data_IF_019583856896
#
_entry.id   IF_019583856896
#
_cell.length_a   1.000
_cell.length_b   1.000
_cell.length_c   1.000
_cell.angle_alpha   90.00
_cell.angle_beta   90.00
_cell.angle_gamma   90.00
#
_symmetry.space_group_name_H-M   'P 1'
#
loop_
_entity.id
_entity.type
_entity.pdbx_description
1 polymer ?
#
# COMPACT_ATOMS: atom_id res chain seq x y z
N UNK A 1 -3.44 -22.46 22.85
CA UNK A 1 -2.19 -23.03 22.18
C UNK A 1 -1.20 -21.74 22.39
N UNK A 2 -0.01 -22.30 23.40
CA UNK A 2 1.29 -21.08 23.58
C UNK A 2 1.87 -20.74 22.53
N UNK A 3 2.43 -19.82 22.23
CA UNK A 3 3.40 -19.04 21.25
C UNK A 3 4.56 -19.88 20.91
N UNK A 4 4.98 -20.59 21.89
CA UNK A 4 6.08 -21.54 21.48
C UNK A 4 5.25 -22.69 20.35
N UNK A 5 4.57 -23.10 21.12
CA UNK A 5 4.26 -24.30 20.01
C UNK A 5 3.48 -23.71 18.56
N UNK A 6 3.15 -22.29 18.57
CA UNK A 6 2.43 -21.61 17.10
C UNK A 6 3.84 -21.12 16.50
N UNK A 7 4.62 -21.17 17.06
CA UNK A 7 6.13 -20.37 16.47
C UNK A 7 6.92 -21.83 15.77
N UNK A 8 6.70 -23.11 16.42
CA UNK A 8 7.41 -24.08 16.40
C UNK A 8 6.54 -24.82 15.02
N UNK A 9 5.47 -25.03 15.37
CA UNK A 9 4.39 -25.73 13.88
C UNK A 9 4.57 -24.83 12.85
N UNK A 10 4.80 -23.21 13.18
CA UNK A 10 5.52 -22.45 11.89
C UNK A 10 6.48 -22.61 10.94
N UNK A 11 7.58 -22.54 11.84
CA UNK A 11 8.72 -23.10 11.47
C UNK A 11 8.93 -24.28 10.74
N UNK A 12 8.19 -25.61 10.98
CA UNK A 12 8.34 -26.66 10.66
C UNK A 12 7.28 -26.81 9.13
N UNK A 13 6.40 -25.71 9.22
CA UNK A 13 6.01 -26.34 7.87
C UNK A 13 5.28 -25.02 7.18
N UNK A 14 5.43 -23.96 7.48
CA UNK A 14 5.60 -22.73 6.41
C UNK A 14 6.71 -22.18 5.78
N UNK A 15 7.07 -22.16 4.65
CA UNK A 15 8.32 -21.76 4.03
C UNK A 15 8.76 -20.26 4.79
N UNK A 16 9.91 -20.22 4.91
CA UNK A 16 10.77 -19.19 5.49
C UNK A 16 11.34 -18.08 4.51
N UNK A 17 10.11 -17.34 3.76
CA UNK A 17 10.28 -16.17 3.07
C UNK A 17 10.45 -15.30 3.39
N UNK A 18 10.18 -15.12 4.78
CA UNK A 18 9.75 -14.05 5.64
C UNK A 18 10.61 -13.84 6.90
N UNK A 19 10.99 -13.02 7.62
CA UNK A 19 12.12 -12.88 8.86
C UNK A 19 11.20 -12.51 9.85
N UNK A 20 10.09 -13.18 10.28
CA UNK A 20 8.75 -13.19 11.24
C UNK A 20 9.34 -12.60 12.64
N UNK A 21 9.11 -11.24 12.71
CA UNK A 21 9.32 -11.02 14.99
C UNK A 21 8.96 -12.42 15.43
N UNK A 22 9.79 -12.40 16.35
CA UNK A 22 9.00 -14.02 17.56
C UNK A 22 8.13 -13.43 18.24
N UNK A 23 7.27 -13.64 18.39
CA UNK A 23 5.90 -13.10 18.88
C UNK A 23 4.45 -13.79 18.17
N UNK A 24 4.01 -14.87 18.49
CA UNK A 24 2.52 -14.96 18.26
C UNK A 24 1.81 -14.51 18.12
N UNK A 25 0.54 -13.86 17.59
CA UNK A 25 -0.85 -12.97 17.35
C UNK A 25 -2.39 -14.36 17.76
N UNK A 26 -2.73 -13.95 18.40
CA UNK A 26 -4.06 -14.88 18.40
C UNK A 26 -5.85 -14.36 18.41
N UNK A 27 -5.43 -12.95 18.47
CA UNK A 27 -6.76 -12.23 18.56
C UNK A 27 -6.32 -10.49 18.33
N UNK A 28 -7.26 -10.02 18.19
CA UNK A 28 -7.47 -8.53 17.45
C UNK A 28 -8.80 -8.01 18.15
N UNK A 29 -8.18 -6.49 18.63
CA UNK A 29 -9.76 -5.51 18.55
C UNK A 29 -9.16 -3.86 18.78
N UNK A 30 -9.62 -3.79 17.54
CA UNK A 30 -9.58 -1.83 17.30
C UNK A 30 -7.63 -2.55 16.55
N UNK A 31 -6.87 -1.08 17.38
CA UNK A 31 -5.78 -0.83 17.12
C UNK A 31 -4.68 -2.09 18.06
N UNK A 32 -5.22 -2.98 19.11
CA UNK A 32 -4.47 -3.82 19.90
C UNK A 32 -4.50 -5.40 19.15
N UNK A 33 -3.87 -5.59 19.24
CA UNK A 33 -3.42 -7.79 18.96
C UNK A 33 -3.20 -7.94 19.88
N UNK A 34 -3.21 -9.03 20.46
CA UNK A 34 -3.54 -9.82 21.54
C UNK A 34 -2.39 -11.29 21.38
N UNK A 35 -1.57 -11.75 22.19
CA UNK A 35 -0.68 -12.82 22.03
C UNK A 35 -1.61 -13.84 22.75
N UNK A 36 -1.32 -15.39 22.71
CA UNK A 36 -1.91 -16.35 23.66
C UNK A 36 -1.80 -16.39 24.74
N UNK A 37 -0.78 -15.61 25.51
CA UNK A 37 -0.60 -15.91 26.73
C UNK A 37 -1.14 -14.39 27.10
N UNK A 38 -1.69 -13.53 26.13
CA UNK A 38 -2.42 -12.51 26.94
C UNK A 38 -1.54 -11.28 26.85
N UNK A 39 -0.35 -11.23 26.33
CA UNK A 39 0.32 -9.92 26.14
C UNK A 39 -0.62 -8.73 24.75
N UNK A 40 -1.03 -8.15 25.31
CA UNK A 40 -1.32 -6.78 24.66
C UNK A 40 0.29 -5.70 23.67
N UNK A 41 -0.63 -5.85 22.74
CA UNK A 41 0.60 -4.92 21.46
C UNK A 41 -0.23 -4.26 21.00
N UNK A 42 0.02 -2.81 20.87
CA UNK A 42 -0.23 -1.31 19.98
C UNK A 42 -0.12 -1.91 18.99
N UNK A 43 -1.02 -1.76 17.74
CA UNK A 43 -0.34 -1.94 16.22
C UNK A 43 -0.28 -0.70 15.17
N UNK A 44 0.57 -0.15 15.21
CA UNK A 44 1.10 0.86 14.53
C UNK A 44 1.57 0.22 13.11
N UNK A 45 1.47 -1.33 12.82
CA UNK A 45 1.37 -1.87 11.79
C UNK A 45 0.26 -1.95 10.52
N UNK A 46 -0.98 -2.27 11.09
CA UNK A 46 -1.76 -2.21 10.02
C UNK A 46 -2.04 -3.50 9.52
N UNK A 47 -1.19 -4.78 9.65
CA UNK A 47 -0.34 -5.53 8.49
C UNK A 47 -0.02 -4.85 7.31
N UNK A 48 0.66 -3.96 7.42
CA UNK A 48 1.10 -3.53 6.18
C UNK A 48 0.55 -2.68 5.81
N UNK A 49 -0.30 -2.03 6.53
CA UNK A 49 -1.24 -1.04 5.85
C UNK A 49 -2.52 -1.80 5.18
N UNK A 50 -3.11 -2.81 6.03
CA UNK A 50 -4.25 -3.83 5.63
C UNK A 50 -5.76 -2.99 6.35
N UNK A 51 -5.09 -3.81 7.54
CA UNK A 51 -6.39 -3.35 8.38
C UNK A 51 -6.94 -2.14 8.98
N UNK A 52 -7.10 -1.20 7.87
CA UNK A 52 -7.63 0.32 8.08
C UNK A 52 -8.67 0.63 8.85
N UNK A 53 -9.61 -0.50 8.87
CA UNK A 53 -10.73 -0.19 10.26
C UNK A 53 -10.19 -0.88 11.53
N UNK A 54 -8.73 -1.20 11.82
CA UNK A 54 -8.26 -1.78 12.69
C UNK A 54 -8.83 -3.57 12.85
N UNK A 55 -8.64 -4.49 14.14
CA UNK A 55 -8.63 -5.66 14.30
C UNK A 55 -10.19 -5.50 14.35
N UNK A 56 -11.29 -6.56 13.65
CA UNK A 56 -12.47 -6.96 13.91
C UNK A 56 -13.29 -6.12 14.15
N UNK A 57 -13.39 -5.08 13.17
CA UNK A 57 -14.64 -3.86 13.12
C UNK A 57 -16.10 -4.69 13.08
N UNK A 58 -16.74 -4.28 13.65
CA UNK A 58 -18.22 -5.08 14.01
C UNK A 58 -18.88 -5.25 12.63
N UNK A 59 -18.87 -3.89 11.98
CA UNK A 59 -19.65 -3.81 11.15
C UNK A 59 -19.26 -4.37 9.73
N UNK A 60 -17.77 -4.54 9.56
CA UNK A 60 -17.28 -5.39 8.83
C UNK A 60 -17.37 -6.93 8.67
N UNK A 61 -17.28 -7.05 9.94
CA UNK A 61 -17.28 -8.33 10.42
C UNK A 61 -18.27 -9.09 10.13
N UNK A 62 -19.71 -8.55 10.70
CA UNK A 62 -20.94 -8.49 10.21
C UNK A 62 -21.21 -8.76 8.26
N UNK A 63 -21.00 -7.73 7.96
CA UNK A 63 -21.14 -8.05 6.37
C UNK A 63 -20.49 -8.91 5.69
N UNK A 64 -19.71 -9.54 6.54
CA UNK A 64 -18.43 -10.68 5.72
C UNK A 64 -19.06 -12.02 6.24
N UNK A 65 -19.65 -11.92 7.28
CA UNK A 65 -20.40 -13.12 8.21
C UNK A 65 -21.79 -13.58 7.24
N UNK A 66 -22.47 -12.52 7.25
CA UNK A 66 -23.75 -12.51 6.31
C UNK A 66 -23.64 -12.53 4.81
N UNK A 67 -22.35 -12.07 4.18
CA UNK A 67 -22.47 -12.63 2.77
C UNK A 67 -22.04 -13.96 2.75
N UNK A 68 -21.05 -14.16 3.41
CA UNK A 68 -20.33 -16.08 3.46
C UNK A 68 -21.98 -16.68 3.52
N UNK A 69 -22.49 -16.56 4.53
CA UNK A 69 -23.81 -17.33 4.59
C UNK A 69 -24.72 -17.05 3.42
N UNK A 70 -25.00 -15.82 2.51
CA UNK A 70 -25.84 -16.27 1.55
C UNK A 70 -25.11 -16.85 0.10
N UNK A 71 -23.94 -16.20 -0.03
CA UNK A 71 -23.63 -16.97 -1.44
C UNK A 71 -21.74 -16.22 -1.32
N UNK A 72 -20.95 -17.43 -1.47
CA UNK A 72 -19.36 -17.02 -0.82
C UNK A 72 -18.38 -16.66 -2.40
N UNK A 73 -19.37 -17.92 -3.64
CA UNK A 73 -18.16 -17.22 -4.47
C UNK A 73 -19.53 -17.99 -5.84
N UNK A 74 -19.07 -18.13 -7.04
CA UNK A 74 -19.94 -17.65 -8.28
C UNK A 74 -18.78 -17.62 -9.33
N UNK A 75 -17.38 -17.07 -9.12
CA UNK A 75 -16.59 -17.16 -10.73
C UNK A 75 -17.45 -15.60 -11.15
N UNK A 76 -16.41 -15.00 -12.12
CA UNK A 76 -17.34 -13.57 -13.12
C UNK A 76 -17.92 -14.25 -14.36
N UNK A 77 -19.07 -15.64 -13.83
CA UNK A 77 -19.73 -16.32 -14.89
C UNK A 77 -21.09 -15.65 -14.62
N UNK A 78 -20.92 -14.75 -13.40
CA UNK A 78 -22.41 -14.61 -13.29
C UNK A 78 -22.77 -13.08 -12.55
N UNK A 79 -23.14 -12.69 -12.11
CA UNK A 79 -23.26 -10.92 -11.78
C UNK A 79 -23.76 -11.23 -10.00
N UNK A 80 -23.07 -10.66 -8.91
CA UNK A 80 -23.29 -10.53 -7.71
C UNK A 80 -23.55 -8.92 -7.30
N UNK A 81 -24.40 -8.80 -6.36
CA UNK A 81 -24.50 -7.20 -6.22
C UNK A 81 -23.85 -7.01 -5.37
N UNK A 82 -22.77 -7.16 -4.39
CA UNK A 82 -21.50 -6.80 -3.99
C UNK A 82 -20.44 -6.20 -4.54
N UNK A 83 -20.35 -7.11 -5.40
CA UNK A 83 -19.74 -6.51 -6.85
C UNK A 83 -19.75 -5.50 -7.67
N UNK A 84 -20.80 -5.56 -7.93
CA UNK A 84 -21.58 -4.08 -8.67
C UNK A 84 -21.55 -2.84 -8.03
N UNK A 85 -21.96 -3.28 -7.02
CA UNK A 85 -21.76 -2.22 -5.64
C UNK A 85 -20.86 -1.22 -5.49
N UNK A 86 -20.09 -2.43 -4.85
CA UNK A 86 -18.52 -2.02 -4.72
C UNK A 86 -17.88 -1.06 -6.04
N UNK A 87 -18.28 -1.57 -7.02
CA UNK A 87 -17.36 -1.04 -8.86
C UNK A 87 -18.15 0.53 -8.77
N UNK A 88 -19.56 0.83 -9.02
CA UNK A 88 -20.07 1.80 -8.67
C UNK A 88 -19.60 2.61 -7.38
N UNK A 89 -19.09 2.33 -6.25
CA UNK A 89 -19.02 3.30 -5.30
C UNK A 89 -17.34 3.54 -5.59
N UNK A 90 -16.65 3.16 -6.26
CA UNK A 90 -15.26 3.25 -6.58
C UNK A 90 -14.99 4.48 -7.64
N UNK A 91 -15.48 3.93 -8.46
CA UNK A 91 -15.86 4.89 -9.74
C UNK A 91 -16.43 6.14 -9.03
N UNK A 92 -17.73 6.12 -8.51
CA UNK A 92 -18.07 7.56 -8.06
C UNK A 92 -17.13 8.51 -7.15
N UNK A 93 -16.08 7.50 -6.74
CA UNK A 93 -15.59 8.18 -5.69
C UNK A 93 -14.18 8.81 -5.98
N UNK A 94 -13.73 8.08 -7.39
CA UNK A 94 -12.73 8.60 -7.42
C UNK A 94 -12.95 9.09 -9.17
N UNK A 95 -13.62 9.02 -9.79
CA UNK A 95 -14.10 9.64 -11.17
C UNK A 95 -13.33 8.61 -12.08
N UNK A 96 -13.11 7.38 -12.10
CA UNK A 96 -13.05 6.32 -12.90
C UNK A 96 -14.34 5.85 -13.40
N UNK A 97 -14.06 5.47 -14.73
CA UNK A 97 -14.76 4.95 -15.87
C UNK A 97 -15.43 3.32 -15.17
N UNK A 98 -14.43 2.21 -15.51
CA UNK A 98 -14.90 0.92 -15.22
C UNK A 98 -13.96 0.50 -13.76
N UNK A 99 -14.02 -0.91 -13.11
CA UNK A 99 -13.52 -1.73 -12.47
C UNK A 99 -12.92 -2.68 -12.46
N UNK A 100 -11.60 -3.27 -12.67
CA UNK A 100 -11.95 -5.05 -12.60
C UNK A 100 -10.76 -5.24 -11.30
N UNK A 101 -11.62 -6.23 -10.72
CA UNK A 101 -11.20 -6.94 -9.48
C UNK A 101 -10.36 -7.93 -9.52
N UNK A 102 -9.68 -8.37 -8.99
CA UNK A 102 -8.18 -8.98 -8.45
C UNK A 102 -8.31 -8.96 -7.22
N UNK A 103 -7.22 -9.82 -6.58
CA UNK A 103 -7.19 -10.71 -5.11
C UNK A 103 -6.04 -10.17 -4.59
N UNK A 104 -5.26 -9.26 -4.95
CA UNK A 104 -4.19 -8.50 -4.74
C UNK A 104 -3.64 -7.86 -5.23
N UNK A 105 -2.77 -6.75 -4.86
CA UNK A 105 -1.75 -5.55 -5.21
C UNK A 105 -1.21 -5.89 -6.41
N UNK A 106 -0.40 -6.88 -6.59
CA UNK A 106 0.46 -7.75 -7.72
C UNK A 106 -0.64 -7.98 -9.10
N UNK A 107 -2.05 -8.50 -8.77
CA UNK A 107 -3.18 -8.79 -9.94
C UNK A 107 -3.29 -7.67 -10.10
N UNK A 108 -3.52 -6.50 -8.90
CA UNK A 108 -4.26 -4.98 -9.59
C UNK A 108 -2.97 -4.25 -10.63
N UNK A 109 -1.61 -4.68 -10.12
CA UNK A 109 -0.49 -4.04 -10.93
C UNK A 109 -0.31 -5.14 -12.29
N UNK A 110 -0.47 -5.95 -12.57
CA UNK A 110 -0.80 -6.97 -13.56
C UNK A 110 -1.50 -6.15 -14.38
N UNK A 111 -2.94 -6.36 -14.38
CA UNK A 111 -3.73 -5.55 -14.67
C UNK A 111 -3.48 -4.15 -15.20
N UNK A 112 -3.35 -3.70 -14.42
CA UNK A 112 -2.63 -2.06 -15.01
C UNK A 112 -1.68 -2.11 -16.22
N UNK A 113 -0.78 -2.98 -16.01
CA UNK A 113 0.27 -2.76 -16.92
C UNK A 113 -0.42 -3.40 -18.52
N UNK A 114 -1.46 -4.56 -18.00
CA UNK A 114 -2.11 -4.97 -19.22
C UNK A 114 -2.92 -4.46 -20.03
N UNK A 115 -4.16 -3.38 -19.28
CA UNK A 115 -4.87 -2.45 -19.84
C UNK A 115 -4.19 -1.16 -20.59
N UNK A 116 -2.41 -0.48 -19.86
CA UNK A 116 -1.82 0.44 -20.80
C UNK A 116 -0.96 -0.28 -21.94
N UNK A 117 -0.20 -1.26 -21.95
CA UNK A 117 0.06 -2.24 -23.46
C UNK A 117 -1.40 -2.40 -24.08
N UNK A 118 -2.96 -2.78 -23.48
CA UNK A 118 -4.13 -2.88 -24.58
C UNK A 118 -4.00 -1.85 -25.46
N UNK A 119 -4.33 -0.89 -24.53
CA UNK A 119 -4.34 0.56 -25.34
C UNK A 119 -3.76 1.05 -26.03
N UNK A 120 -2.49 0.98 -26.18
CA UNK A 120 -1.24 1.31 -27.11
C UNK A 120 -1.41 0.52 -28.04
N UNK A 121 -1.48 -1.18 -28.44
CA UNK A 121 -1.86 -2.09 -29.15
C UNK A 121 -2.87 -1.61 -29.93
N UNK A 122 -4.22 -0.91 -29.63
CA UNK A 122 -5.02 -0.79 -29.81
C UNK A 122 -5.37 0.26 -31.40
N UNK A 123 -4.24 1.69 -30.95
CA UNK A 123 -3.98 2.64 -31.43
C UNK A 123 -2.97 2.85 -31.74
N UNK A 124 -1.75 1.95 -31.79
CA UNK A 124 -0.51 2.27 -31.67
C UNK A 124 0.17 1.07 -32.87
N UNK A 125 -0.79 -0.42 -33.28
CA UNK A 125 -0.27 -1.17 -33.11
C UNK A 125 0.91 -1.99 -32.51
N UNK A 126 1.61 -3.27 -32.75
CA UNK A 126 2.50 -3.57 -32.29
C UNK A 126 3.84 -2.68 -31.93
N UNK A 127 4.79 -3.09 -30.86
CA UNK A 127 5.92 -2.36 -30.54
C UNK A 127 6.19 -1.19 -30.31
N UNK A 128 4.99 -0.53 -29.17
CA UNK A 128 4.90 0.03 -28.30
C UNK A 128 4.16 -0.18 -26.71
N UNK A 129 5.18 -1.00 -26.26
CA UNK A 129 4.82 -1.64 -25.12
C UNK A 129 5.75 -2.15 -23.81
N UNK A 130 6.78 -0.57 -23.63
CA UNK A 130 7.80 -0.16 -22.97
C UNK A 130 6.84 0.41 -21.77
N UNK A 131 7.06 -0.31 -20.40
CA UNK A 131 6.09 0.48 -19.16
C UNK A 131 7.72 1.12 -18.37
N UNK A 132 8.08 2.65 -18.31
CA UNK A 132 8.67 3.27 -17.41
C UNK A 132 8.20 3.11 -16.05
N UNK A 133 9.29 2.54 -14.75
CA UNK A 133 9.03 2.53 -13.44
C UNK A 133 9.65 3.22 -12.69
N UNK A 134 9.71 3.64 -11.64
CA UNK A 134 11.31 4.52 -10.67
C UNK A 134 11.62 3.36 -9.82
N UNK A 135 13.16 3.38 -10.03
CA UNK A 135 14.04 3.24 -9.35
C UNK A 135 13.77 3.37 -7.56
N UNK A 136 13.37 2.02 -6.27
CA UNK A 136 12.72 2.25 -5.42
C UNK A 136 11.51 1.95 -5.46
N UNK A 137 10.85 1.27 -6.66
CA UNK A 137 9.70 1.56 -6.67
C UNK A 137 9.43 -0.25 -5.87
N UNK A 138 8.26 -0.68 -5.70
CA UNK A 138 7.57 -1.62 -5.60
C UNK A 138 6.21 -1.59 -6.00
N UNK A 139 5.78 -2.95 -6.94
CA UNK A 139 4.92 -3.03 -7.48
C UNK A 139 4.05 -4.25 -7.41
N UNK A 140 5.18 -5.20 -6.82
CA UNK A 140 4.59 -6.44 -6.62
C UNK A 140 5.91 -7.95 -6.76
N UNK A 141 5.30 -8.77 -6.32
CA UNK A 141 5.88 -9.95 -6.47
C UNK A 141 6.03 -11.25 -7.71
N UNK A 142 4.51 -10.90 -8.41
CA UNK A 142 4.49 -11.97 -9.64
C UNK A 142 5.64 -11.19 -11.01
N UNK A 143 5.99 -11.79 -11.36
CA UNK A 143 7.07 -11.98 -13.16
C UNK A 143 7.37 -10.57 -13.53
N UNK A 144 5.97 -10.05 -13.77
CA UNK A 144 5.98 -8.47 -14.53
C UNK A 144 5.84 -7.74 -13.30
N UNK A 145 5.04 -8.34 -12.49
CA UNK A 145 5.25 -6.50 -11.55
C UNK A 145 6.48 -6.57 -10.51
N UNK A 146 7.30 -8.07 -10.62
CA UNK A 146 8.36 -8.02 -9.88
C UNK A 146 9.24 -7.26 -11.09
N UNK A 147 9.58 -7.62 -12.00
CA UNK A 147 10.38 -6.62 -13.28
C UNK A 147 9.67 -4.96 -13.11
N UNK A 148 8.55 -5.09 -12.93
CA UNK A 148 8.20 -3.11 -12.90
C UNK A 148 8.70 -3.07 -11.53
N UNK A 149 9.36 -3.74 -10.77
CA UNK A 149 9.64 -3.19 -9.32
C UNK A 149 11.50 -2.85 -9.44
N UNK A 150 11.48 -0.88 -9.46
CA UNK A 150 12.83 -0.65 -9.56
C UNK A 150 13.62 -0.76 -8.49
N UNK A 151 13.68 -2.53 -7.52
CA UNK A 151 14.42 -2.80 -6.49
C UNK A 151 15.75 -4.12 -6.69
N UNK A 152 16.82 -4.07 -7.21
CA UNK A 152 17.64 -5.19 -7.97
C UNK A 152 17.90 -6.14 -6.47
N UNK A 153 17.55 -5.95 -5.32
CA UNK A 153 17.44 -6.92 -4.39
C UNK A 153 16.65 -7.69 -4.60
N UNK A 154 15.46 -7.95 -5.26
CA UNK A 154 14.31 -7.79 -5.39
C UNK A 154 14.31 -9.03 -6.73
N UNK A 155 15.51 -8.99 -7.40
CA UNK A 155 15.49 -9.16 -8.83
C UNK A 155 16.69 -10.64 -8.71
N UNK A 156 17.20 -10.87 -7.71
CA UNK A 156 18.63 -11.92 -8.09
C UNK A 156 18.60 -13.28 -8.17
N UNK A 157 17.57 -13.36 -8.22
CA UNK A 157 17.24 -15.88 -8.69
C UNK A 157 16.32 -15.60 -9.77
N UNK A 158 15.30 -14.49 -10.07
CA UNK A 158 14.60 -15.22 -11.11
C UNK A 158 14.35 -14.54 -12.51
N UNK A 159 15.17 -14.63 -12.57
CA UNK A 159 15.42 -14.21 -14.06
C UNK A 159 14.69 -15.63 -15.25
N UNK A 160 14.32 -15.49 -16.66
CA UNK A 160 14.65 -14.10 -16.90
C UNK A 160 13.29 -13.76 -16.80
N UNK A 161 13.88 -12.29 -17.02
CA UNK A 161 12.51 -11.10 -16.66
C UNK A 161 12.29 -10.65 -17.85
N UNK A 162 10.72 -9.97 -17.82
CA UNK A 162 9.82 -9.75 -18.72
C UNK A 162 10.58 -8.44 -19.10
N UNK A 163 10.90 -8.80 -21.31
CA UNK A 163 10.93 -7.05 -21.59
C UNK A 163 10.02 -6.21 -21.61
N UNK A 164 10.58 -4.99 -21.69
CA UNK A 164 9.93 -3.99 -21.84
C UNK A 164 9.35 -3.19 -20.39
N UNK A 165 10.34 -3.14 -19.87
CA UNK A 165 10.44 -2.68 -18.59
C UNK A 165 12.03 -1.31 -18.65
N UNK A 166 11.45 -0.27 -18.65
CA UNK A 166 12.83 0.04 -17.98
C UNK A 166 12.70 1.02 -16.90
N UNK A 167 13.93 1.63 -15.90
CA UNK A 167 13.66 2.50 -14.31
C UNK A 167 14.29 3.58 -14.64
N UNK A 168 13.57 4.75 -14.57
CA UNK A 168 14.19 6.30 -13.95
C UNK A 168 14.49 6.49 -12.57
N UNK A 169 14.81 7.52 -12.08
CA UNK A 169 15.10 7.98 -10.77
C UNK A 169 13.93 9.11 -10.60
N UNK A 170 13.53 8.77 -9.41
CA UNK A 170 12.41 9.88 -8.95
C UNK A 170 13.06 10.90 -8.42
N UNK A 171 12.12 12.26 -9.07
CA UNK A 171 12.84 13.61 -9.44
C UNK A 171 13.37 13.92 -10.60
N UNK A 172 14.02 13.04 -11.05
CA UNK A 172 14.74 13.10 -12.69
C UNK A 172 13.64 13.52 -13.88
N UNK A 173 13.31 14.42 -14.09
CA UNK A 173 12.17 14.55 -15.03
C UNK A 173 12.66 14.56 -16.29
N UNK A 174 14.01 14.86 -17.09
CA UNK A 174 14.54 15.13 -17.79
C UNK A 174 15.72 13.74 -18.43
N UNK A 175 15.92 13.01 -17.25
CA UNK A 175 16.17 11.52 -17.70
C UNK A 175 14.97 11.08 -17.93
N UNK A 176 14.25 11.11 -17.62
CA UNK A 176 12.20 10.39 -17.79
C UNK A 176 12.44 10.92 -18.99
N UNK A 177 12.45 12.17 -19.94
CA UNK A 177 12.20 12.65 -21.34
C UNK A 177 13.33 12.14 -22.01
N UNK A 178 14.77 11.51 -21.42
CA UNK A 178 15.01 10.80 -22.72
C UNK A 178 14.86 9.37 -22.64
N UNK A 179 14.17 8.99 -21.76
CA UNK A 179 14.05 7.57 -21.81
C UNK A 179 12.77 7.51 -22.50
N UNK A 180 12.03 8.27 -22.54
CA UNK A 180 10.47 8.45 -23.31
C UNK A 180 11.03 7.86 -25.16
N UNK A 181 10.65 6.86 -25.63
CA UNK A 181 10.68 6.88 -26.65
C UNK A 181 9.16 6.58 -27.96
N UNK A 182 9.65 5.97 -28.96
CA UNK A 182 8.41 5.45 -29.76
C UNK A 182 7.80 3.97 -29.26
N UNK A 183 8.81 2.89 -28.22
CA UNK A 183 7.98 2.08 -28.07
C UNK A 183 7.58 2.41 -26.54
N UNK A 184 7.41 3.34 -26.09
CA UNK A 184 6.89 3.67 -24.73
C UNK A 184 5.60 3.80 -24.31
N UNK A 185 4.97 2.86 -23.53
CA UNK A 185 3.10 3.01 -23.64
C UNK A 185 2.42 3.42 -22.72
N UNK A 186 3.38 3.75 -21.43
CA UNK A 186 3.37 4.09 -19.97
C UNK A 186 4.18 4.43 -19.17
N UNK A 187 4.06 5.39 -17.97
CA UNK A 187 4.64 5.49 -17.14
C UNK A 187 3.85 5.30 -15.51
N UNK A 188 4.27 4.58 -14.66
CA UNK A 188 3.89 3.62 -13.60
C UNK A 188 5.01 3.96 -12.59
N UNK A 189 4.10 4.74 -11.22
CA UNK A 189 4.98 5.00 -10.11
C UNK A 189 3.52 4.82 -8.63
N UNK A 190 4.29 5.10 -7.58
CA UNK A 190 3.63 5.05 -6.63
C UNK A 190 3.74 6.50 -5.99
N UNK A 191 2.82 7.57 -5.92
CA UNK A 191 2.94 8.99 -5.06
C UNK A 191 3.72 8.59 -4.03
N UNK A 192 4.00 7.87 -3.13
CA UNK A 192 4.90 7.32 -1.97
C UNK A 192 5.71 5.95 -2.39
N UNK A 193 6.66 6.29 -2.05
CA UNK A 193 7.42 4.51 -2.32
C UNK A 193 7.43 3.99 -0.86
N UNK A 194 5.85 3.40 -1.23
CA UNK A 194 6.47 2.46 0.57
C UNK A 194 7.81 2.54 1.31
N UNK A 195 7.72 0.88 -0.07
CA UNK A 195 8.82 -0.51 0.34
C UNK A 195 10.79 1.04 0.06
N UNK A 196 10.59 1.64 -0.56
CA UNK A 196 11.76 2.65 -0.84
C UNK A 196 12.03 3.60 0.10
N UNK A 197 11.31 3.56 1.39
CA UNK A 197 11.72 4.23 2.83
C UNK A 197 10.44 5.76 2.99
N UNK A 198 9.06 5.65 2.56
CA UNK A 198 8.33 6.04 3.00
C UNK A 198 8.63 7.59 2.33
N UNK A 199 9.15 7.53 0.73
CA UNK A 199 9.18 9.19 0.51
C UNK A 199 8.27 9.25 -0.91
N UNK A 200 7.69 10.59 -0.67
CA UNK A 200 6.54 11.27 -1.31
C UNK A 200 7.69 11.25 -2.23
N UNK A 201 7.11 11.65 -3.34
CA UNK A 201 7.55 12.19 -4.87
C UNK A 201 6.90 13.78 -4.49
N UNK A 202 7.75 14.68 -5.30
CA UNK A 202 7.98 16.02 -5.11
C UNK A 202 6.46 16.48 -6.20
N UNK A 203 5.98 17.44 -5.66
CA UNK A 203 4.75 17.84 -6.73
C UNK A 203 4.95 18.26 -7.89
N UNK A 204 5.59 18.91 -7.95
CA UNK A 204 6.49 19.46 -9.28
C UNK A 204 6.36 18.46 -10.17
N UNK A 205 7.83 17.42 -9.83
CA UNK A 205 8.03 16.35 -11.05
C UNK A 205 6.59 15.67 -10.91
N UNK A 206 5.77 15.33 -9.93
CA UNK A 206 4.35 14.40 -10.33
C UNK A 206 3.32 15.73 -11.58
N UNK A 207 3.73 16.83 -11.50
CA UNK A 207 2.74 17.31 -12.59
C UNK A 207 3.59 17.36 -13.88
N UNK A 208 4.80 17.77 -13.88
CA UNK A 208 5.81 17.50 -15.18
C UNK A 208 5.77 16.02 -15.77
N UNK A 209 5.60 14.78 -14.99
CA UNK A 209 5.49 13.21 -15.47
C UNK A 209 3.83 13.38 -16.00
N UNK A 210 2.91 13.71 -15.48
CA UNK A 210 1.53 14.20 -16.10
C UNK A 210 1.54 15.13 -17.17
N UNK A 211 1.98 15.87 -17.77
CA UNK A 211 2.24 16.81 -18.51
C UNK A 211 2.55 15.83 -19.77
N UNK A 212 4.07 15.27 -19.43
CA UNK A 212 4.56 14.69 -20.46
C UNK A 212 3.73 12.73 -20.75
N UNK A 213 3.10 12.47 -20.07
CA UNK A 213 2.56 11.44 -20.85
C UNK A 213 0.81 12.09 -21.28
N UNK A 214 0.93 13.64 -21.28
CA UNK A 214 -0.15 13.42 -21.94
C UNK A 214 0.07 14.30 -23.44
N UNK A 215 1.32 14.79 -23.77
CA UNK A 215 2.47 15.15 -24.66
C UNK A 215 2.68 13.81 -25.43
N UNK A 216 2.64 12.81 -25.01
CA UNK A 216 3.47 11.92 -25.61
C UNK A 216 1.99 10.55 -25.95
N UNK A 217 0.81 10.91 -25.33
CA UNK A 217 -0.08 9.74 -25.14
C UNK A 217 0.23 8.85 -24.82
N UNK A 218 0.84 8.49 -23.53
CA UNK A 218 1.28 7.92 -22.87
C UNK A 218 0.17 7.59 -21.55
N UNK A 219 -0.01 6.40 -20.83
CA UNK A 219 -1.04 5.40 -19.38
C UNK A 219 0.03 5.80 -18.80
N UNK A 220 -0.61 6.46 -17.67
CA UNK A 220 -0.35 7.21 -16.11
C UNK A 220 -0.96 6.24 -15.58
N UNK A 221 0.01 5.40 -15.32
CA UNK A 221 -0.58 4.10 -13.86
C UNK A 221 0.16 4.81 -12.66
N UNK A 222 -1.04 5.23 -11.07
CA UNK A 222 -0.63 5.29 -10.10
C UNK A 222 -0.88 3.92 -9.43
N UNK A 223 0.18 3.18 -8.79
CA UNK A 223 -0.17 2.50 -7.63
C UNK A 223 -0.81 2.84 -6.36
N UNK A 224 -1.72 3.06 -6.17
CA UNK A 224 -2.30 3.25 -4.71
C UNK A 224 -2.40 2.14 -3.91
N UNK A 225 -1.88 1.09 -3.97
CA UNK A 225 -1.96 -0.08 -2.86
C UNK A 225 -1.56 0.43 -1.47
N UNK A 226 -0.60 0.69 -1.70
CA UNK A 226 -0.47 1.36 -0.57
C UNK A 226 -0.78 2.74 0.26
N UNK A 227 -0.60 3.64 -0.35
CA UNK A 227 -1.47 4.95 -0.12
C UNK A 227 -2.28 5.26 -0.60
N UNK A 228 -3.38 4.75 -1.43
CA UNK A 228 -4.96 4.55 -0.98
C UNK A 228 -5.77 4.21 -0.15
N UNK A 229 -6.89 4.27 -0.31
CA UNK A 229 -8.53 3.99 0.63
C UNK A 229 -8.28 4.88 2.56
N UNK A 230 -7.98 6.14 2.01
CA UNK A 230 -7.88 7.16 3.47
C UNK A 230 -6.25 6.90 4.03
N UNK A 231 -5.73 6.16 3.85
CA UNK A 231 -4.53 5.91 4.13
C UNK A 231 -3.56 7.51 4.53
N UNK A 232 -3.71 8.49 3.43
CA UNK A 232 -2.99 9.75 3.50
C UNK A 232 -3.91 10.80 3.66
N UNK A 233 -5.27 10.30 4.43
CA UNK A 233 -6.03 11.52 4.38
C UNK A 233 -6.92 11.66 3.76
N UNK A 234 -6.77 11.59 2.27
CA UNK A 234 -7.85 11.61 1.40
C UNK A 234 -7.60 10.17 0.75
N UNK A 235 -8.97 10.06 -0.19
CA UNK A 235 -9.15 8.68 -0.41
C UNK A 235 -8.24 8.27 -1.20
N UNK A 236 -7.75 8.85 -2.33
CA UNK A 236 -6.88 8.56 -3.28
C UNK A 236 -5.70 9.49 -2.60
N UNK A 237 -4.10 9.11 -2.34
CA UNK A 237 -3.10 10.44 -2.49
C UNK A 237 -2.74 11.18 -3.82
N UNK A 238 -3.02 10.61 -4.46
CA UNK A 238 -3.64 11.42 -6.25
C UNK A 238 -4.38 12.80 -6.09
N UNK A 239 -4.99 13.28 -4.61
CA UNK A 239 -6.08 14.41 -4.42
C UNK A 239 -4.94 15.28 -3.58
N UNK A 240 -3.79 14.95 -2.71
CA UNK A 240 -2.76 15.83 -2.76
C UNK A 240 -2.15 16.25 -3.89
N UNK A 241 -2.04 15.61 -5.00
CA UNK A 241 -1.44 16.37 -5.87
C UNK A 241 -2.25 16.99 -7.08
N UNK A 242 -3.35 17.26 -7.16
CA UNK A 242 -4.40 17.48 -7.88
C UNK A 242 -4.36 16.22 -9.25
N UNK A 243 -4.08 15.15 -9.37
CA UNK A 243 -3.55 14.21 -10.20
C UNK A 243 -4.61 13.54 -10.48
N UNK A 244 -4.51 13.32 -11.95
CA UNK A 244 -5.38 13.18 -12.74
C UNK A 244 -4.75 11.61 -13.92
N UNK A 245 -4.71 10.49 -12.95
CA UNK A 245 -4.16 9.25 -13.37
C UNK A 245 -5.01 8.94 -14.53
N UNK A 246 -4.77 8.13 -15.46
CA UNK A 246 -5.51 7.39 -16.32
C UNK A 246 -6.02 5.48 -15.63
N UNK A 247 -4.63 4.96 -15.22
CA UNK A 247 -5.17 3.93 -14.69
C UNK A 247 -4.69 3.96 -12.90
N UNK A 248 -5.37 3.36 -11.99
CA UNK A 248 -5.43 3.53 -10.07
C UNK A 248 -5.05 2.02 -9.81
N UNK A 249 -4.45 2.16 -8.65
CA UNK A 249 -5.02 0.17 -8.44
C UNK A 249 -4.87 0.26 -6.84
N UNK A 250 -5.74 -0.68 -6.75
CA UNK A 250 -6.07 -0.33 -4.94
C UNK A 250 -6.25 -2.05 -4.66
N UNK A 251 -5.64 -2.21 -3.54
CA UNK A 251 -6.07 -3.01 -2.90
C UNK A 251 -5.25 -2.80 -0.99
N UNK A 252 -4.98 -3.65 -0.27
CA UNK A 252 -4.55 -3.25 1.30
C UNK A 252 -5.28 -2.80 2.35
N UNK A 253 -5.50 -1.85 1.89
CA UNK A 253 -6.60 -1.18 3.50
C UNK A 253 -8.15 -1.07 2.39
N UNK A 254 -8.58 -1.65 1.19
CA UNK A 254 -9.74 -1.74 0.84
C UNK A 254 -9.89 -2.83 1.01
N UNK A 255 -9.74 -3.92 1.60
CA UNK A 255 -10.33 -5.30 1.98
C UNK A 255 -10.27 -5.49 3.59
N UNK A 256 -9.83 -4.63 4.24
CA UNK A 256 -10.28 -4.49 5.72
C UNK A 256 -9.62 -5.54 6.66
N UNK A 257 -9.07 -5.77 5.40
CA UNK A 257 -8.23 -7.99 6.06
C UNK A 257 -8.95 -8.72 5.41
N UNK A 258 -9.05 -8.84 4.47
CA UNK A 258 -9.76 -9.70 3.29
C UNK A 258 -8.95 -9.27 1.64
N UNK A 259 -8.30 -10.70 0.84
CA UNK A 259 -7.97 -10.26 0.00
C UNK A 259 -8.34 -9.87 -1.32
N UNK A 260 -8.07 -8.72 -1.73
CA UNK A 260 -8.49 -8.23 -2.70
C UNK A 260 -7.62 -7.35 -3.76
N UNK A 261 -7.82 -7.00 -5.06
CA UNK A 261 -6.96 -6.04 -5.64
C UNK A 261 -8.21 -5.07 -6.59
N UNK A 262 -7.74 -4.05 -7.21
CA UNK A 262 -9.01 -3.18 -7.93
C UNK A 262 -8.16 -2.49 -9.01
N UNK A 263 -8.12 -2.45 -10.35
CA UNK A 263 -7.69 -1.90 -11.25
C UNK A 263 -8.83 -0.57 -11.27
N UNK A 264 -8.23 0.47 -11.48
CA UNK A 264 -9.70 1.49 -11.59
C UNK A 264 -8.96 1.98 -12.85
N UNK A 265 -9.78 2.03 -14.02
CA UNK A 265 -9.87 2.48 -15.87
C UNK A 265 -10.57 3.79 -15.36
N UNK A 266 -9.84 4.58 -16.43
CA UNK A 266 -10.52 5.84 -16.60
C UNK A 266 -11.32 5.80 -18.13
N UNK A 267 -12.03 6.20 -19.10
CA UNK A 267 -12.68 6.11 -19.87
C UNK A 267 -11.70 5.00 -21.37
N UNK A 268 -10.84 6.17 -21.25
CA UNK A 268 -9.54 5.67 -22.35
C UNK A 268 -9.21 4.39 -22.25
N UNK A 269 -8.85 4.10 -21.24
CA UNK A 269 -8.19 2.86 -20.84
C UNK A 269 -8.84 1.29 -20.66
N UNK A 270 -10.84 2.12 -20.10
CA UNK A 270 -11.28 0.98 -20.33
C UNK A 270 -11.72 0.06 -21.56
N UNK A 271 -12.38 1.22 -22.42
CA UNK A 271 -12.57 0.75 -23.91
C UNK A 271 -11.90 -0.60 -24.59
N UNK A 272 -10.59 -0.73 -24.41
CA UNK A 272 -10.00 -1.39 -24.77
C UNK A 272 -9.89 -2.93 -24.37
N UNK A 273 -10.47 -2.98 -23.16
CA UNK A 273 -10.64 -4.18 -21.98
C UNK A 273 -12.00 -5.02 -22.04
N UNK A 274 -12.01 -5.36 -23.43
CA UNK A 274 -13.08 -6.53 -23.25
C UNK A 274 -13.55 -8.18 -23.25
N UNK A 275 -14.47 -8.67 -23.26
CA UNK A 275 -14.09 -10.10 -22.77
C UNK A 275 -13.37 -11.12 -23.83
N UNK A 276 -12.20 -11.54 -22.39
CA UNK A 276 -11.10 -12.74 -22.92
C UNK A 276 -9.84 -11.77 -22.46
N UNK A 277 -9.91 -10.32 -22.81
CA UNK A 277 -8.37 -9.71 -22.44
C UNK A 277 -8.00 -10.19 -21.04
N UNK A 278 -8.58 -9.93 -20.31
CA UNK A 278 -7.90 -10.37 -18.67
C UNK A 278 -9.51 -11.11 -17.85
N UNK A 279 -8.76 -11.83 -16.87
CA UNK A 279 -9.69 -12.60 -16.34
C UNK A 279 -9.11 -13.06 -14.02
N UNK A 280 -9.83 -13.46 -13.43
CA UNK A 280 -9.68 -13.58 -12.52
C UNK A 280 -10.47 -14.53 -11.75
N UNK A 281 -10.25 -15.84 -11.36
CA UNK A 281 -11.45 -16.83 -11.00
C UNK A 281 -11.89 -16.11 -9.12
N UNK A 282 -11.26 -15.69 -8.70
CA UNK A 282 -12.07 -14.93 -7.47
C UNK A 282 -11.60 -13.82 -7.38
N UNK A 283 -11.64 -12.88 -8.20
CA UNK A 283 -11.48 -11.57 -7.94
C UNK A 283 -12.82 -10.71 -8.54
N UNK A 284 -13.33 -10.18 -7.64
CA UNK A 284 -15.09 -9.78 -7.14
C UNK A 284 -15.61 -10.56 -6.39
N UNK A 285 -14.81 -11.63 -6.51
CA UNK A 285 -15.55 -12.35 -4.73
C UNK A 285 -16.87 -12.06 -4.08
N UNK A 286 -18.33 -12.49 -3.48
CA UNK A 286 -19.38 -11.81 -3.11
C UNK A 286 -18.60 -11.10 -1.60
N UNK A 287 -17.69 -12.29 -1.26
CA UNK A 287 -17.56 -11.96 0.68
C UNK A 287 -16.62 -10.93 0.73
N UNK A 288 -15.58 -11.08 -0.35
CA UNK A 288 -14.52 -9.93 0.24
C UNK A 288 -15.07 -8.91 -0.30
N UNK A 289 -16.02 -8.56 -1.48
CA UNK A 289 -16.39 -7.11 -1.92
C UNK A 289 -17.91 -6.64 -0.70
N UNK A 290 -18.21 -7.65 0.26
CA UNK A 290 -19.33 -7.16 1.33
C UNK A 290 -18.56 -6.45 2.08
N UNK A 291 -16.75 -6.67 2.72
CA UNK A 291 -16.24 -6.54 3.16
C UNK A 291 -15.95 -5.21 2.99
N UNK A 292 -15.19 -4.60 1.48
CA UNK A 292 -14.59 -4.23 0.97
C UNK A 292 -15.71 -2.55 0.62
N UNK A 293 -17.00 -2.81 0.92
CA UNK A 293 -18.40 -2.09 0.77
C UNK A 293 -18.04 -1.47 2.33
N UNK A 294 -18.33 -2.00 2.87
CA UNK A 294 -18.07 -1.62 4.23
C UNK A 294 -16.94 -0.39 4.69
N UNK A 295 -15.57 -0.93 4.22
CA UNK A 295 -14.54 0.06 4.07
C UNK A 295 -14.74 1.06 3.48
N UNK A 296 -15.22 1.34 2.08
CA UNK A 296 -15.26 2.14 1.14
C UNK A 296 -16.59 3.51 1.75
N UNK A 297 -17.63 3.18 2.70
CA UNK A 297 -19.04 3.60 2.77
C UNK A 297 -18.32 4.37 4.40
N UNK A 298 -17.23 4.14 5.28
CA UNK A 298 -16.45 3.96 6.01
C UNK A 298 -15.67 5.51 5.95
N UNK A 299 -14.81 5.60 4.72
CA UNK A 299 -14.03 6.27 4.15
C UNK A 299 -14.85 8.10 3.95
N UNK A 300 -15.84 8.66 4.71
CA UNK A 300 -16.50 9.60 4.54
C UNK A 300 -15.28 11.03 4.76
N UNK A 301 -16.29 12.08 5.05
CA UNK A 301 -15.42 13.16 4.52
C UNK A 301 -14.82 12.96 6.21
N UNK A 302 -15.78 13.51 6.96
CA UNK A 302 -15.39 13.16 8.79
C UNK A 302 -14.47 12.01 9.18
N UNK A 303 -14.90 10.91 8.56
CA UNK A 303 -13.64 9.91 8.76
C UNK A 303 -12.43 10.47 8.13
N UNK A 304 -12.25 10.80 7.41
CA UNK A 304 -10.81 11.29 6.35
C UNK A 304 -10.76 12.58 7.25
N UNK A 305 -10.94 13.54 7.24
CA UNK A 305 -10.93 14.69 8.27
C UNK A 305 -9.85 14.18 9.58
N UNK A 306 -10.77 13.42 10.27
CA UNK A 306 -10.06 12.32 11.61
C UNK A 306 -8.30 12.27 11.43
N UNK A 307 -8.26 11.07 10.17
CA UNK A 307 -7.78 10.99 9.77
C UNK A 307 -5.98 11.68 9.66
N UNK A 308 -6.68 12.94 8.76
CA UNK A 308 -5.73 14.38 8.85
C UNK A 308 -5.44 14.68 10.42
N UNK A 309 -6.18 14.63 11.16
CA UNK A 309 -6.01 15.45 12.86
C UNK A 309 -5.00 14.41 13.33
N UNK A 310 -5.23 13.25 12.89
CA UNK A 310 -4.36 12.20 13.68
C UNK A 310 -3.23 12.33 13.09
N UNK A 311 -2.64 12.08 11.94
CA UNK A 311 -1.54 12.39 11.21
C UNK A 311 -1.12 13.71 11.31
N UNK A 312 -1.43 15.00 11.44
CA UNK A 312 -1.08 16.16 12.12
C UNK A 312 -0.09 15.86 13.95
N UNK A 313 -1.31 15.04 14.47
CA UNK A 313 -0.69 15.36 15.93
C UNK A 313 0.27 14.46 16.39
N UNK A 314 0.45 13.02 15.42
CA UNK A 314 1.09 12.29 14.89
C UNK A 314 3.33 12.77 14.63
N UNK A 315 2.71 13.40 13.83
CA UNK A 315 3.78 14.02 13.50
C UNK A 315 4.54 14.92 14.04
N UNK A 316 3.57 16.11 14.77
CA UNK A 316 4.13 16.84 15.65
C UNK A 316 4.54 16.56 16.83
N UNK A 317 4.11 15.13 17.57
CA UNK A 317 4.40 14.29 18.20
C UNK A 317 6.00 13.78 18.22
N UNK A 318 6.20 12.82 16.95
CA UNK A 318 7.42 12.31 16.41
C UNK A 318 8.02 13.39 16.50
N UNK A 319 8.71 14.84 15.66
CA UNK A 319 9.67 15.64 15.46
C UNK A 319 9.97 16.11 16.88
N UNK A 320 9.45 15.80 18.31
CA UNK A 320 9.80 16.39 19.12
C UNK A 320 10.45 15.48 19.97
N UNK A 321 10.77 13.93 19.75
CA UNK A 321 11.48 12.97 19.85
C UNK A 321 12.79 13.06 20.04
N UNK A 322 13.59 12.54 21.12
CA UNK A 322 15.18 12.68 20.66
C UNK A 322 15.73 11.33 19.53
N UNK A 323 16.48 11.58 19.15
CA UNK A 323 17.25 11.10 17.70
C UNK A 323 16.45 11.09 17.02
N UNK A 324 14.96 11.55 16.35
CA UNK A 324 14.78 11.86 15.63
C UNK A 324 15.05 13.00 14.42
N UNK A 325 15.35 12.68 13.19
CA UNK A 325 16.00 13.45 12.18
C UNK A 325 14.51 14.35 10.77
N UNK A 326 14.42 12.96 10.86
CA UNK A 326 13.69 13.56 10.02
C UNK A 326 12.66 12.82 9.45
N UNK A 327 11.53 13.34 9.12
CA UNK A 327 9.84 12.20 8.91
C UNK A 327 9.51 12.45 7.19
N UNK A 328 9.03 11.56 6.47
CA UNK A 328 8.97 11.04 5.78
C UNK A 328 7.57 10.91 5.36
N UNK A 329 7.14 10.56 3.76
CA UNK A 329 5.45 10.39 3.88
C UNK A 329 4.29 11.29 3.89
N UNK A 330 3.02 10.92 3.59
CA UNK A 330 1.65 11.89 3.63
C UNK A 330 1.00 11.06 4.60
N UNK A 331 0.24 11.97 5.76
CA UNK A 331 -1.16 11.42 6.32
C UNK A 331 -0.69 10.78 7.20
N UNK A 332 -1.03 9.40 8.10
CA UNK A 332 -0.96 8.59 8.29
C UNK A 332 0.17 7.00 7.76
N UNK A 333 0.82 7.74 6.77
CA UNK A 333 1.85 7.20 6.30
C UNK A 333 3.39 7.77 6.45
N UNK A 334 4.00 7.39 7.52
CA UNK A 334 5.44 8.20 8.17
C UNK A 334 6.09 6.85 8.18
N UNK A 335 7.47 7.96 7.53
CA UNK A 335 8.55 7.15 7.57
C UNK A 335 9.35 8.01 8.67
N UNK A 336 10.47 7.56 9.63
CA UNK A 336 11.10 8.43 10.43
C UNK A 336 12.86 7.71 10.26
N UNK A 337 13.66 8.29 10.25
CA UNK A 337 15.30 8.74 10.02
C UNK A 337 15.84 9.15 11.01
N UNK A 338 16.63 8.52 11.84
CA UNK A 338 17.32 9.16 13.11
C UNK A 338 18.52 9.56 12.67
N UNK A 339 19.28 10.27 14.01
CA UNK A 339 20.54 10.88 14.44
C UNK A 339 21.22 9.84 14.90
N UNK A 340 22.55 10.03 14.99
CA UNK A 340 23.38 9.28 15.51
C UNK A 340 23.23 8.10 15.18
N UNK A 341 23.31 7.31 13.93
CA UNK A 341 23.47 6.00 13.28
C UNK A 341 23.02 5.00 13.79
N UNK A 342 21.44 5.43 14.59
CA UNK A 342 20.77 4.51 14.89
C UNK A 342 19.48 3.85 13.94
N UNK A 343 19.97 2.12 13.90
CA UNK A 343 19.31 1.10 12.87
C UNK A 343 17.62 1.11 13.38
N UNK A 344 16.72 1.54 12.35
CA UNK A 344 15.58 1.01 12.68
C UNK A 344 14.95 -0.06 12.85
N UNK A 345 15.88 -1.32 12.39
CA UNK A 345 15.99 -2.50 13.16
C UNK A 345 15.92 -2.55 14.78
N UNK A 346 16.62 -1.91 15.38
CA UNK A 346 16.41 -2.41 16.97
C UNK A 346 15.41 -1.16 17.54
N UNK A 347 15.52 -0.12 17.07
CA UNK A 347 14.07 0.65 17.42
C UNK A 347 12.75 0.28 17.21
N UNK A 348 12.15 -1.16 16.31
CA UNK A 348 11.34 -1.93 15.80
C UNK A 348 11.42 -2.87 17.08
N UNK A 349 12.34 -3.46 17.09
CA UNK A 349 12.83 -4.55 17.91
C UNK A 349 12.92 -4.16 19.92
N UNK A 350 13.01 -2.58 20.16
CA UNK A 350 12.63 -2.18 21.35
C UNK A 350 11.71 -1.89 21.61
N UNK A 351 11.07 -1.29 20.70
CA UNK A 351 9.30 -0.80 20.72
C UNK A 351 8.63 -2.37 20.69
N UNK A 352 8.97 -3.17 19.89
CA UNK A 352 7.91 -4.67 20.15
C UNK A 352 7.92 -5.19 21.48
N UNK A 353 9.14 -5.08 22.28
CA UNK A 353 9.38 -5.37 23.76
C UNK A 353 8.55 -4.60 24.84
N UNK A 354 8.50 -3.20 24.28
CA UNK A 354 7.46 -2.18 25.04
C UNK A 354 5.35 -2.68 24.48
N UNK A 355 5.26 -3.25 23.71
CA UNK A 355 4.20 -3.73 23.34
C UNK A 355 3.60 -2.68 22.12
N UNK A 356 4.49 -1.89 21.19
CA UNK A 356 4.29 -1.53 20.22
C UNK A 356 4.30 -2.15 19.15
N UNK A 357 3.97 -2.85 17.64
CA UNK A 357 3.88 -3.10 16.73
C UNK A 357 4.50 -1.91 15.61
N UNK A 358 4.93 -1.91 15.14
CA UNK A 358 5.92 -1.00 13.76
C UNK A 358 6.62 -1.20 12.74
N UNK A 359 7.24 -1.16 11.62
CA UNK A 359 7.84 -1.82 10.79
C UNK A 359 8.93 -1.08 10.31
N UNK A 360 9.62 -1.34 9.45
CA UNK A 360 10.66 -1.06 8.64
C UNK A 360 10.45 -0.54 7.23
N UNK A 361 11.58 0.30 6.84
CA UNK A 361 11.12 0.62 5.00
C UNK A 361 12.49 1.25 4.62
N UNK A 362 13.97 0.13 4.27
CA UNK A 362 14.77 -0.06 4.02
C UNK A 362 15.87 0.98 5.61
N UNK A 363 16.65 2.15 5.93
CA UNK A 363 16.92 2.92 7.16
C UNK A 363 15.95 3.33 7.53
N UNK A 364 14.77 3.24 7.30
CA UNK A 364 13.76 4.34 8.08
C UNK A 364 12.63 3.09 9.04
N UNK A 365 12.65 4.02 10.20
CA UNK A 365 11.17 3.12 10.74
C UNK A 365 9.74 3.65 10.06
N UNK A 366 8.86 2.64 10.11
CA UNK A 366 7.69 3.45 8.93
C UNK A 366 6.65 2.81 9.94
N UNK A 367 5.31 3.48 9.85
CA UNK A 367 4.65 3.80 10.69
C UNK A 367 3.19 3.40 9.85
N UNK A 368 2.38 2.79 10.24
CA UNK A 368 1.17 2.67 9.19
C UNK A 368 -0.48 1.79 10.27
N UNK A 369 -0.27 2.69 10.79
CA UNK A 369 -1.32 2.63 12.15
C UNK A 369 -2.90 2.46 11.47
N UNK A 370 -3.80 1.64 11.90
CA UNK A 370 -5.74 1.62 11.33
C UNK A 370 -5.40 3.20 11.19
N UNK A 371 -7.24 3.47 10.57
CA UNK A 371 -7.26 5.03 10.03
C UNK A 371 -8.48 5.17 11.43
N UNK A 372 -8.73 4.33 12.11
CA UNK A 372 -9.56 4.76 13.53
C UNK A 372 -8.57 5.04 14.49
N UNK A 373 -7.68 4.99 14.74
CA UNK A 373 -6.91 5.93 15.38
C UNK A 373 -7.00 6.94 16.29
N UNK A 374 -7.54 6.96 17.63
CA UNK A 374 -7.79 8.27 18.59
C UNK A 374 -6.57 8.88 19.31
N UNK A 375 -6.93 10.03 19.33
CA UNK A 375 -6.06 11.04 19.76
C UNK A 375 -4.91 10.76 20.96
N UNK A 376 -5.78 9.68 21.96
CA UNK A 376 -5.02 8.90 22.87
C UNK A 376 -4.47 7.63 22.62
N UNK A 377 -4.50 7.30 21.58
CA UNK A 377 -3.58 5.90 20.55
C UNK A 377 -2.67 7.02 20.34
N UNK A 378 -2.38 8.00 19.52
CA UNK A 378 -1.25 8.34 19.16
C UNK A 378 -0.39 8.86 20.66
N UNK A 379 -1.02 9.23 21.86
CA UNK A 379 -0.43 9.36 22.54
C UNK A 379 0.63 8.34 23.32
N UNK A 380 -0.37 7.40 23.48
CA UNK A 380 0.66 6.03 23.82
C UNK A 380 1.38 5.52 23.14
N UNK A 381 1.43 5.73 21.73
CA UNK A 381 2.62 4.95 21.14
C UNK A 381 3.39 6.44 20.77
N UNK A 382 3.31 7.59 21.13
CA UNK A 382 4.61 8.43 21.26
C UNK A 382 4.94 8.41 22.60
N UNK A 383 4.78 7.88 23.38
CA UNK A 383 5.13 7.90 25.30
C UNK A 383 5.96 6.61 25.06
N UNK A 384 5.59 5.63 24.17
CA UNK A 384 6.74 4.53 23.60
C UNK A 384 7.94 4.85 23.37
N UNK A 385 7.40 5.02 22.22
CA UNK A 385 8.87 5.83 21.24
C UNK A 385 9.86 6.21 21.96
N UNK A 386 9.21 7.36 22.89
CA UNK A 386 9.90 8.48 23.58
C UNK A 386 10.83 7.56 24.24
N UNK A 387 10.61 6.45 25.42
CA UNK A 387 10.75 6.07 26.45
C UNK A 387 12.43 4.76 25.45
N UNK A 388 11.98 4.33 24.41
CA UNK A 388 12.60 3.85 23.97
C UNK A 388 13.87 4.35 22.94
N UNK A 389 13.44 5.53 22.60
CA UNK A 389 14.54 6.53 22.21
C UNK A 389 15.22 7.53 23.03
N UNK A 390 15.03 7.51 23.90
CA UNK A 390 15.14 8.16 25.32
C UNK A 390 16.54 7.14 25.88
N UNK A 391 16.35 5.33 26.23
CA UNK A 391 17.50 4.76 26.08
C UNK A 391 18.05 4.71 25.14
N UNK A 392 17.79 4.66 24.30
CA UNK A 392 19.21 4.80 22.96
C UNK A 392 20.13 5.52 22.64
N UNK A 393 19.27 6.94 23.02
CA UNK A 393 20.32 8.09 23.03
C UNK A 393 21.40 7.98 24.67
N UNK A 394 20.77 7.82 25.60
CA UNK A 394 21.94 7.60 26.77
C UNK A 394 22.28 6.16 26.38
N UNK A 395 22.33 5.04 25.51
CA UNK A 395 23.48 4.31 25.46
C UNK A 395 24.44 4.44 23.93
N UNK A 396 24.31 5.64 23.15
CA UNK A 396 24.74 5.84 22.14
C UNK A 396 26.08 6.71 22.67
N UNK A 397 27.34 6.33 21.81
CA UNK A 397 28.65 7.20 22.31
C UNK A 397 28.36 8.25 22.18
N UNK A 398 29.28 9.15 23.25
CA UNK A 398 29.08 10.32 23.31
C UNK A 398 30.22 10.92 22.15
N UNK A 399 29.87 11.60 21.15
CA UNK A 399 30.80 11.85 20.09
C UNK A 399 31.46 12.84 20.67
N UNK A 400 32.43 12.57 20.81
CA UNK A 400 33.53 14.14 21.70
C UNK A 400 33.23 15.20 20.81
N UNK A 401 32.41 16.15 21.98
CA UNK A 401 32.32 17.52 21.01
C UNK A 401 33.69 18.14 19.94
#
# INVERSE_FOLDING_TARGET
MDSEKVIKRDNEYVLHTYNRNPIALAKGHGLYAEGPEGQKYLDFTSGIGVNSLGYCDLTWAEAVSEQAHKLQHTSNLYYTAPCGKLAKKLCKRTGMSKVFFGNSGAEANEGAIKAARKYSFDHYGKGRDVVITLVNSFHGRTIATLTATGQEVFHNYFGPFNEGFVYTTAGDIEGLRELVDRHTCAIMLELIQGEGGVMALDPEYVQAVRALCDEKDLVLIVDEVQTGVGRTGTFLCCEHYNLKPDIVTLAKGLGGGLPIGAVLLNEKTAEGMGPGSHGSTFGGNPVVCAGANVVVDRMDQSFLANVSERAVQLRAGLAKLPMVKNLSGIGLMVGIEFFGGIQAADVLAACREKGLLVLTAKSRLRLLPPLTLTAHDVEKALGILNEVLTEMEQKAPKEQA
#
